data_IF_586879306761
#
_entry.id   IF_586879306761
#
_cell.length_a   1.000
_cell.length_b   1.000
_cell.length_c   1.000
_cell.angle_alpha   90.00
_cell.angle_beta   90.00
_cell.angle_gamma   90.00
#
_symmetry.space_group_name_H-M   'P 1'
#
loop_
_entity.id
_entity.type
_entity.pdbx_description
1 polymer ?
#
# COMPACT_ATOMS: atom_id res chain seq x y z
N UNK A 1 -2.12 12.54 -4.17
CA UNK A 1 -2.39 12.92 -5.19
C UNK A 1 -1.02 12.87 -6.49
N UNK A 2 -0.05 12.86 -5.63
CA UNK A 2 1.81 13.02 -5.93
C UNK A 2 1.94 11.69 -6.33
N UNK A 3 1.51 10.93 -6.05
CA UNK A 3 2.45 9.03 -6.47
C UNK A 3 1.00 9.03 -7.92
N UNK A 4 -0.04 9.20 -8.10
CA UNK A 4 -0.50 9.01 -9.52
C UNK A 4 0.07 9.85 -10.54
N UNK A 5 0.15 11.10 -10.23
CA UNK A 5 1.40 12.07 -11.09
C UNK A 5 2.61 11.57 -10.85
N UNK A 6 3.63 10.25 -10.61
CA UNK A 6 4.60 9.99 -11.05
C UNK A 6 4.93 9.80 -12.16
N UNK A 7 5.95 10.42 -12.82
CA UNK A 7 6.38 9.78 -14.54
C UNK A 7 6.87 8.90 -14.44
N UNK A 8 7.23 8.36 -13.74
CA UNK A 8 7.81 6.74 -13.83
C UNK A 8 7.44 5.31 -12.95
N UNK A 9 7.12 4.58 -13.49
CA UNK A 9 7.14 3.18 -12.44
C UNK A 9 7.81 3.23 -11.03
N UNK A 10 9.06 3.41 -11.08
CA UNK A 10 9.83 3.52 -10.04
C UNK A 10 9.52 4.77 -8.88
N UNK A 11 9.29 6.15 -9.57
CA UNK A 11 8.47 6.76 -8.81
C UNK A 11 7.06 6.86 -8.42
N UNK A 12 6.35 6.02 -8.64
CA UNK A 12 4.97 5.46 -7.99
C UNK A 12 4.99 4.32 -7.28
N UNK A 13 5.91 3.82 -7.03
CA UNK A 13 6.47 2.70 -6.10
C UNK A 13 6.67 3.31 -4.94
N UNK A 14 7.68 4.02 -5.13
CA UNK A 14 8.82 4.74 -4.11
C UNK A 14 7.55 5.77 -3.16
N UNK A 15 6.74 6.39 -4.09
CA UNK A 15 5.84 7.03 -2.94
C UNK A 15 4.92 6.18 -2.53
N UNK A 16 4.36 5.79 -3.39
CA UNK A 16 2.96 4.54 -2.28
C UNK A 16 4.08 3.51 -1.35
N UNK A 17 5.03 3.47 -1.04
CA UNK A 17 5.94 2.94 0.06
C UNK A 17 5.77 4.26 0.96
N UNK A 18 6.01 5.36 0.41
CA UNK A 18 5.34 6.77 1.74
C UNK A 18 3.89 6.23 2.15
N UNK A 19 3.42 6.09 1.43
CA UNK A 19 1.94 6.18 1.72
C UNK A 19 1.52 4.62 2.77
N UNK A 20 2.26 4.11 2.63
CA UNK A 20 2.00 2.58 3.41
C UNK A 20 2.68 2.62 4.74
N UNK A 21 4.03 3.46 4.57
CA UNK A 21 4.45 3.66 6.09
C UNK A 21 3.45 5.05 6.77
N UNK A 22 3.07 6.03 6.39
CA UNK A 22 2.27 6.85 7.21
C UNK A 22 1.05 6.40 7.12
N UNK A 23 0.39 5.22 6.92
CA UNK A 23 -0.75 4.66 7.35
C UNK A 23 -0.70 3.65 8.28
N UNK A 24 0.39 2.87 8.14
CA UNK A 24 1.04 2.02 9.46
C UNK A 24 0.81 3.09 10.41
N UNK A 25 1.77 3.79 11.09
CA UNK A 25 1.72 5.18 11.64
C UNK A 25 0.73 5.90 12.38
N UNK A 26 -0.36 5.57 11.36
CA UNK A 26 -1.79 6.38 11.78
C UNK A 26 -2.55 5.15 12.33
N UNK A 27 -2.81 4.03 12.13
CA UNK A 27 -2.93 2.77 12.63
C UNK A 27 -2.28 2.63 13.63
N UNK A 28 -1.03 2.76 13.81
CA UNK A 28 -0.77 3.12 15.72
C UNK A 28 -1.27 3.73 16.38
N UNK A 29 -1.72 5.65 15.43
CA UNK A 29 -2.11 6.17 16.58
C UNK A 29 -3.36 6.34 17.25
N UNK A 30 -4.14 5.48 16.08
CA UNK A 30 -5.61 5.21 16.55
C UNK A 30 -5.34 4.31 17.51
N UNK A 31 -4.78 3.19 17.47
CA UNK A 31 -4.41 1.62 18.45
C UNK A 31 -3.62 2.97 19.95
N UNK A 32 -2.98 3.35 19.92
CA UNK A 32 -2.59 3.99 21.23
C UNK A 32 -3.79 5.30 21.93
N UNK A 33 -4.31 5.92 20.91
CA UNK A 33 -5.48 6.61 21.37
C UNK A 33 -6.44 5.12 22.38
N UNK A 34 -6.96 4.42 21.31
CA UNK A 34 -7.57 3.42 22.21
C UNK A 34 -7.22 2.88 23.14
N UNK A 35 -5.60 2.75 23.73
CA UNK A 35 -5.71 2.08 24.65
C UNK A 35 -5.32 3.11 25.87
N UNK A 36 -5.25 4.56 25.85
CA UNK A 36 -4.83 5.29 26.60
C UNK A 36 -6.20 5.99 26.59
N UNK A 37 -7.27 5.37 26.36
CA UNK A 37 -8.78 5.79 26.11
C UNK A 37 -9.48 7.38 26.14
N UNK A 38 -8.19 7.53 25.15
CA UNK A 38 -8.38 9.43 25.50
C UNK A 38 -9.81 9.78 23.96
N UNK A 39 -10.31 8.56 23.44
CA UNK A 39 -11.31 8.88 22.59
C UNK A 39 -12.17 7.53 22.84
N UNK A 40 -13.77 7.61 23.34
CA UNK A 40 -14.60 6.72 22.88
C UNK A 40 -14.49 5.65 22.17
N UNK A 41 -14.33 4.31 22.18
CA UNK A 41 -13.70 3.26 21.31
C UNK A 41 -14.62 3.19 19.87
N UNK A 42 -15.95 3.24 20.20
CA UNK A 42 -16.83 3.57 19.29
C UNK A 42 -16.90 4.31 18.32
N UNK A 43 -16.24 5.12 18.57
CA UNK A 43 -15.65 6.66 17.61
C UNK A 43 -14.26 5.88 16.39
N UNK A 44 -13.06 5.61 17.26
CA UNK A 44 -12.06 5.16 17.03
C UNK A 44 -12.37 3.69 16.28
N UNK A 45 -13.15 2.63 16.61
CA UNK A 45 -13.03 2.10 15.67
C UNK A 45 -13.19 1.42 14.26
N UNK A 46 -14.46 2.43 14.11
CA UNK A 46 -14.50 2.64 12.64
C UNK A 46 -13.22 3.17 11.65
N UNK A 47 -12.61 4.10 12.12
CA UNK A 47 -11.34 4.84 12.01
C UNK A 47 -10.66 3.93 11.47
N UNK A 48 -9.93 2.72 12.53
CA UNK A 48 -8.94 2.24 12.94
C UNK A 48 -8.94 0.88 11.44
N UNK A 49 -10.27 0.57 11.65
CA UNK A 49 -10.63 -0.54 10.19
C UNK A 49 -10.59 -0.04 8.85
N UNK A 50 -11.07 1.54 8.59
CA UNK A 50 -10.90 2.05 7.23
C UNK A 50 -9.42 2.35 6.87
N UNK A 51 -8.08 2.99 8.28
CA UNK A 51 -6.57 2.85 7.99
C UNK A 51 -6.16 1.21 7.41
N UNK A 52 -7.11 0.48 8.18
CA UNK A 52 -6.40 -1.10 7.90
C UNK A 52 -6.69 -1.30 6.38
N UNK A 53 -7.91 -1.21 6.00
CA UNK A 53 -8.64 -1.39 4.59
C UNK A 53 -7.63 -0.47 3.73
N UNK A 54 -7.28 0.86 3.79
CA UNK A 54 -6.40 1.35 3.23
C UNK A 54 -4.86 1.13 2.93
N UNK A 55 -4.68 0.96 4.19
CA UNK A 55 -2.83 0.00 4.27
C UNK A 55 -3.22 -1.10 3.55
N UNK A 56 -4.15 -2.51 3.35
CA UNK A 56 -4.08 -3.43 2.33
C UNK A 56 -4.18 -3.23 1.05
N UNK A 57 -5.08 -2.07 0.30
CA UNK A 57 -4.90 -1.70 -0.90
C UNK A 57 -3.97 -1.00 -1.20
N UNK A 58 -3.02 -0.51 -0.52
CA UNK A 58 -1.63 0.26 -0.99
C UNK A 58 -0.35 -0.93 -0.73
N UNK A 59 -0.40 -1.65 -0.15
CA UNK A 59 0.31 -2.88 -0.44
C UNK A 59 0.07 -3.90 -1.17
N UNK A 60 -1.15 -3.92 -1.85
CA UNK A 60 -1.74 -4.24 -3.45
C UNK A 60 -1.24 -3.97 -4.15
N UNK A 61 -1.67 -2.77 -4.14
CA UNK A 61 -1.14 -1.79 -5.28
C UNK A 61 0.50 -1.82 -5.35
N UNK A 62 1.21 -1.77 -4.31
CA UNK A 62 2.70 -1.54 -4.58
C UNK A 62 3.25 -3.10 -5.05
N UNK A 63 2.88 -3.82 -4.57
CA UNK A 63 2.72 -5.73 -5.19
C UNK A 63 2.72 -5.77 -6.81
N UNK A 64 1.28 -4.84 -6.65
CA UNK A 64 1.20 -5.30 -8.73
C UNK A 64 1.90 -4.37 -9.54
N UNK A 65 2.24 -3.45 -8.95
CA UNK A 65 3.04 -1.95 -9.44
C UNK A 65 4.70 -3.32 -9.42
N UNK A 66 5.42 -3.45 -8.76
CA UNK A 66 6.69 -4.50 -8.83
C UNK A 66 6.45 -5.78 -9.29
N UNK A 67 5.17 -6.04 -9.82
CA UNK A 67 4.81 -7.17 -10.66
C UNK A 67 5.61 -7.08 -12.03
N UNK A 68 6.75 -7.29 -12.88
CA UNK A 68 7.40 -7.23 -13.98
C UNK A 68 6.43 -8.24 -15.08
N UNK A 69 5.72 -8.35 -15.99
CA UNK A 69 5.48 -8.70 -17.12
C UNK A 69 6.21 -9.55 -17.49
N UNK A 70 6.66 -10.86 -17.16
CA UNK A 70 7.00 -11.90 -17.87
C UNK A 70 6.29 -12.04 -18.51
N UNK A 71 6.49 -11.54 -20.28
CA UNK A 71 6.25 -11.95 -21.06
C UNK A 71 7.34 -13.05 -21.53
N UNK A 72 6.48 -14.03 -21.55
CA UNK A 72 7.60 -15.45 -21.87
C UNK A 72 8.16 -15.21 -23.67
N UNK A 73 9.37 -14.99 -23.22
CA UNK A 73 10.47 -15.30 -24.17
C UNK A 73 10.74 -16.91 -24.48
N UNK A 74 9.47 -17.60 -24.58
CA UNK A 74 10.12 -18.99 -25.18
C UNK A 74 9.60 -19.23 -26.33
N UNK A 75 10.67 -18.20 -27.60
CA UNK A 75 10.40 -18.63 -28.88
C UNK A 75 11.74 -18.28 -29.59
N UNK A 76 12.79 -19.42 -29.44
CA UNK A 76 13.31 -19.88 -30.43
C UNK A 76 15.04 -20.89 -29.84
N UNK A 77 14.77 -22.25 -30.57
CA UNK A 77 15.53 -22.83 -30.69
C UNK A 77 15.10 -24.27 -30.64
N UNK A 78 14.44 -24.82 -31.56
CA UNK A 78 13.78 -26.13 -31.87
C UNK A 78 13.21 -26.15 -33.41
N UNK A 79 14.54 -25.91 -34.35
CA UNK A 79 14.48 -25.74 -35.57
C UNK A 79 15.18 -25.46 -36.41
N UNK A 80 15.90 -26.78 -36.63
CA UNK A 80 16.71 -27.26 -37.88
C UNK A 80 17.80 -28.39 -37.47
#
# INVERSE_FOLDING_TARGET
>A
MSALLAQTKAAFISKTSIVIEEADESEFWLEFIMDEKLIERKRVLPLLNEAHELSSIFITTRKTAQKKNQSTIVNQLGGK
#
